data_IF_749386005786
#
_entry.id   IF_749386005786
#
_cell.length_a   1.000
_cell.length_b   1.000
_cell.length_c   1.000
_cell.angle_alpha   90.00
_cell.angle_beta   90.00
_cell.angle_gamma   90.00
#
_symmetry.space_group_name_H-M   'P 1'
#
loop_
_entity.id
_entity.type
_entity.pdbx_description
1 polymer ?
#
# COMPACT_ATOMS: atom_id res chain seq x y z
N UNK A 1 -40.83 -56.95 -77.93
CA UNK A 1 -42.10 -56.24 -78.30
C UNK A 1 -43.17 -55.40 -77.70
N UNK A 2 -42.96 -54.49 -76.61
CA UNK A 2 -43.27 -53.46 -76.21
C UNK A 2 -43.48 -53.93 -74.93
N UNK A 3 -43.55 -52.97 -73.61
CA UNK A 3 -43.96 -51.67 -73.43
C UNK A 3 -43.35 -50.63 -72.34
N UNK A 4 -42.70 -49.78 -72.22
CA UNK A 4 -42.50 -48.33 -71.01
C UNK A 4 -43.63 -48.50 -69.99
N UNK A 5 -43.35 -48.20 -68.48
CA UNK A 5 -43.98 -46.69 -68.27
C UNK A 5 -43.26 -47.53 -66.67
N UNK A 6 -42.46 -46.40 -66.15
CA UNK A 6 -42.44 -45.44 -64.99
C UNK A 6 -42.85 -45.76 -63.68
N UNK A 7 -41.65 -44.69 -62.65
CA UNK A 7 -41.84 -43.95 -61.19
C UNK A 7 -41.06 -45.20 -60.16
N UNK A 8 -40.03 -44.59 -59.38
CA UNK A 8 -39.45 -44.31 -58.31
C UNK A 8 -40.01 -44.87 -56.84
N UNK A 9 -39.36 -45.03 -56.25
CA UNK A 9 -38.38 -44.95 -55.26
C UNK A 9 -36.80 -44.88 -54.54
N UNK A 10 -35.87 -43.85 -54.61
CA UNK A 10 -35.33 -44.02 -53.81
C UNK A 10 -34.28 -44.88 -53.34
N UNK A 11 -32.97 -45.18 -53.28
CA UNK A 11 -32.14 -45.45 -51.81
C UNK A 11 -31.30 -43.94 -52.13
N UNK A 12 -31.14 -43.54 -50.64
CA UNK A 12 -30.06 -42.39 -50.02
C UNK A 12 -28.87 -42.70 -50.48
N UNK A 13 -27.98 -41.39 -51.44
CA UNK A 13 -26.74 -41.40 -51.58
C UNK A 13 -26.48 -40.41 -50.02
N UNK A 14 -25.50 -41.28 -49.38
CA UNK A 14 -24.59 -40.85 -48.59
C UNK A 14 -23.76 -39.98 -49.17
N UNK A 15 -23.62 -38.75 -49.27
CA UNK A 15 -22.95 -37.59 -49.39
C UNK A 15 -21.50 -37.28 -48.30
N UNK A 16 -21.01 -37.60 -48.84
CA UNK A 16 -19.54 -36.70 -48.16
C UNK A 16 -19.53 -36.57 -46.77
N UNK A 17 -18.77 -36.83 -45.96
CA UNK A 17 -18.20 -36.75 -44.62
C UNK A 17 -16.74 -36.23 -45.40
N UNK A 18 -16.32 -34.72 -45.05
CA UNK A 18 -14.64 -34.87 -44.61
C UNK A 18 -14.62 -33.33 -44.46
N UNK A 19 -15.04 -33.20 -43.37
CA UNK A 19 -13.94 -31.52 -42.76
C UNK A 19 -14.11 -31.36 -41.46
N UNK A 20 -13.88 -32.84 -40.06
CA UNK A 20 -13.88 -32.48 -38.89
C UNK A 20 -13.30 -33.19 -37.87
N UNK A 21 -12.10 -33.56 -38.32
CA UNK A 21 -11.21 -34.42 -37.81
C UNK A 21 -9.48 -33.99 -37.54
N UNK A 22 -9.18 -32.21 -38.44
CA UNK A 22 -8.03 -31.93 -38.12
C UNK A 22 -7.55 -31.11 -37.17
N UNK A 23 -8.66 -30.08 -36.77
CA UNK A 23 -8.58 -29.01 -35.79
C UNK A 23 -8.24 -29.93 -34.57
N UNK A 24 -9.31 -30.46 -34.07
CA UNK A 24 -9.26 -31.13 -32.86
C UNK A 24 -8.22 -31.76 -32.42
N UNK A 25 -7.62 -32.09 -33.36
CA UNK A 25 -5.83 -33.12 -32.74
C UNK A 25 -5.10 -31.88 -32.24
N UNK A 26 -4.95 -30.87 -33.41
CA UNK A 26 -3.74 -29.73 -33.56
C UNK A 26 -4.22 -29.03 -31.80
N UNK A 27 -5.08 -28.43 -31.95
CA UNK A 27 -5.78 -27.18 -30.46
C UNK A 27 -5.93 -28.68 -29.33
N UNK A 28 -6.08 -30.23 -29.51
CA UNK A 28 -5.48 -30.94 -28.62
C UNK A 28 -4.43 -31.17 -27.84
N UNK A 29 -3.48 -31.04 -29.25
CA UNK A 29 -2.05 -31.14 -29.15
C UNK A 29 -1.47 -29.96 -28.41
N UNK A 30 -2.10 -28.45 -28.70
CA UNK A 30 -1.53 -27.02 -27.90
C UNK A 30 -2.14 -26.94 -26.56
N UNK A 31 -3.38 -27.90 -26.39
CA UNK A 31 -3.91 -27.23 -25.36
C UNK A 31 -3.04 -28.35 -24.13
N UNK A 32 -2.39 -29.69 -24.48
CA UNK A 32 -1.26 -30.59 -23.98
C UNK A 32 -0.39 -30.13 -23.63
N UNK A 33 0.54 -29.10 -24.60
CA UNK A 33 1.16 -27.70 -24.60
C UNK A 33 1.63 -27.11 -23.51
N UNK A 34 0.15 -26.25 -23.63
CA UNK A 34 -0.06 -25.24 -22.65
C UNK A 34 0.17 -25.73 -21.47
N UNK A 35 -0.77 -26.84 -21.62
CA UNK A 35 -1.06 -27.92 -19.68
C UNK A 35 -0.27 -28.12 -19.39
N UNK A 36 1.39 -28.79 -20.18
CA UNK A 36 2.71 -28.91 -19.34
C UNK A 36 3.21 -28.13 -18.90
N UNK A 37 3.05 -26.74 -19.83
CA UNK A 37 3.99 -25.83 -19.77
C UNK A 37 3.21 -24.88 -18.29
N UNK A 38 2.41 -25.22 -17.79
CA UNK A 38 1.44 -24.69 -16.46
C UNK A 38 1.88 -25.53 -15.45
N UNK A 39 2.12 -27.33 -16.04
CA UNK A 39 2.73 -27.88 -14.71
C UNK A 39 3.88 -27.45 -14.35
N UNK A 40 4.75 -27.32 -15.11
CA UNK A 40 6.11 -27.03 -15.22
C UNK A 40 6.54 -25.84 -14.33
N UNK A 41 5.41 -24.20 -14.51
CA UNK A 41 5.66 -23.20 -13.68
C UNK A 41 4.59 -23.52 -12.64
N UNK A 42 4.06 -24.32 -12.22
CA UNK A 42 3.46 -24.48 -10.95
C UNK A 42 4.31 -25.71 -10.08
N UNK A 43 5.44 -26.26 -10.49
CA UNK A 43 6.56 -27.05 -9.75
C UNK A 43 6.96 -26.21 -9.62
N UNK A 44 7.70 -25.06 -10.03
CA UNK A 44 9.10 -24.31 -10.32
C UNK A 44 8.32 -23.09 -9.08
N UNK A 45 7.21 -22.64 -9.19
CA UNK A 45 6.42 -22.26 -8.71
C UNK A 45 6.63 -22.75 -6.60
N UNK A 46 6.57 -24.00 -6.83
CA UNK A 46 6.28 -24.76 -5.77
C UNK A 46 7.28 -24.53 -4.56
N UNK A 47 8.24 -25.12 -5.73
CA UNK A 47 10.09 -24.95 -4.97
C UNK A 47 10.53 -23.57 -4.53
N UNK A 48 9.88 -22.54 -5.34
CA UNK A 48 10.30 -21.58 -4.63
C UNK A 48 9.43 -20.80 -3.36
N UNK A 49 8.51 -21.40 -3.31
CA UNK A 49 7.15 -21.32 -2.24
C UNK A 49 7.96 -22.34 -0.97
N UNK A 50 8.28 -23.31 -0.95
CA UNK A 50 8.84 -24.33 -0.04
C UNK A 50 10.29 -23.30 0.88
N UNK A 51 10.55 -22.62 0.14
CA UNK A 51 12.38 -21.77 0.25
C UNK A 51 11.80 -20.90 1.01
N UNK A 52 10.15 -20.27 0.99
CA UNK A 52 10.11 -19.03 2.11
C UNK A 52 9.38 -19.20 3.39
N UNK A 53 10.10 -18.39 4.07
CA UNK A 53 9.63 -18.71 5.45
C UNK A 53 8.42 -17.21 5.53
N UNK A 54 6.90 -17.91 5.95
CA UNK A 54 6.14 -17.17 6.15
C UNK A 54 5.94 -16.33 7.58
N UNK A 55 6.34 -15.33 7.68
CA UNK A 55 5.23 -14.71 9.00
C UNK A 55 4.28 -13.87 8.87
N UNK A 56 3.35 -14.25 10.03
CA UNK A 56 2.30 -13.44 10.48
C UNK A 56 2.70 -12.44 11.74
N UNK A 57 2.24 -11.44 11.52
CA UNK A 57 2.57 -10.53 12.43
C UNK A 57 1.12 -9.80 12.91
N UNK A 58 0.86 -10.09 14.42
CA UNK A 58 -0.33 -9.76 15.13
C UNK A 58 -0.30 -8.65 15.59
N UNK A 59 -1.40 -7.50 16.15
CA UNK A 59 -1.55 -6.39 17.16
C UNK A 59 -2.56 -5.66 17.15
N UNK A 60 -1.91 -4.67 18.33
CA UNK A 60 -3.39 -3.43 18.03
C UNK A 60 -3.04 -2.43 17.09
N UNK A 61 -3.92 -1.66 16.72
CA UNK A 61 -3.43 -0.67 16.03
C UNK A 61 -2.29 0.52 16.25
N UNK A 62 -1.66 0.82 15.88
CA UNK A 62 -0.22 1.41 16.42
C UNK A 62 0.38 0.62 17.57
N UNK A 63 0.80 -0.43 17.02
CA UNK A 63 1.37 -1.39 18.20
C UNK A 63 3.05 -1.50 17.24
N UNK A 64 3.40 -0.98 16.42
CA UNK A 64 4.65 -0.53 15.65
C UNK A 64 4.69 -1.57 14.53
N UNK A 65 3.95 -2.63 14.30
CA UNK A 65 4.70 -3.76 13.08
C UNK A 65 4.84 -2.86 11.77
N UNK A 66 4.27 -1.95 11.52
CA UNK A 66 4.70 -1.32 9.81
C UNK A 66 6.06 -0.62 10.19
N UNK A 67 6.32 -0.33 11.53
CA UNK A 67 7.59 0.33 11.67
C UNK A 67 8.62 -0.73 11.92
N UNK A 68 8.32 -2.23 12.49
CA UNK A 68 9.21 -3.17 12.21
C UNK A 68 9.60 -3.98 11.01
N UNK A 69 8.30 -3.76 9.98
CA UNK A 69 9.05 -4.15 8.77
C UNK A 69 9.38 -3.53 8.19
N UNK A 70 9.51 -2.24 8.24
CA UNK A 70 10.23 -0.43 7.74
C UNK A 70 11.39 -1.02 7.95
N UNK A 71 11.87 -1.28 9.24
CA UNK A 71 12.93 -1.54 9.77
C UNK A 71 13.99 -2.91 9.26
N UNK A 72 12.80 -4.05 9.27
CA UNK A 72 13.41 -4.89 8.49
C UNK A 72 14.08 -5.04 7.23
N UNK A 73 13.30 -4.75 6.45
CA UNK A 73 13.62 -3.77 5.06
C UNK A 73 14.75 -2.66 4.53
N UNK A 74 15.47 -2.15 5.77
CA UNK A 74 16.33 -1.25 5.84
C UNK A 74 17.71 -2.04 6.14
N UNK A 75 17.20 -3.29 7.57
CA UNK A 75 18.35 -3.90 7.73
C UNK A 75 18.79 -4.74 6.63
N UNK A 76 17.96 -5.30 6.19
CA UNK A 76 18.05 -6.46 4.76
C UNK A 76 17.94 -6.49 3.43
N UNK A 77 17.21 -5.71 3.33
CA UNK A 77 16.99 -5.07 1.77
C UNK A 77 17.50 -4.25 1.46
N UNK A 78 18.74 -4.20 1.43
CA UNK A 78 19.46 -3.10 0.62
C UNK A 78 18.56 -1.50 0.77
N UNK A 79 17.91 -0.98 1.79
CA UNK A 79 17.47 -0.03 1.87
C UNK A 79 15.78 0.33 1.37
N UNK A 80 15.39 1.23 1.05
CA UNK A 80 14.68 1.48 0.13
C UNK A 80 15.17 2.24 -1.31
N UNK A 81 14.59 1.98 -2.17
CA UNK A 81 14.81 2.32 -3.59
C UNK A 81 14.54 3.88 -3.65
N UNK A 82 15.14 4.62 -4.44
CA UNK A 82 14.74 5.90 -4.81
C UNK A 82 13.59 6.62 -4.84
N UNK A 83 12.62 5.31 -5.97
CA UNK A 83 11.50 5.24 -6.21
C UNK A 83 10.45 5.03 -5.02
N UNK A 84 11.21 4.15 -4.37
CA UNK A 84 9.90 4.22 -3.54
C UNK A 84 10.09 5.02 -2.23
N UNK A 85 11.18 5.70 -1.83
CA UNK A 85 11.00 7.06 -1.40
C UNK A 85 10.54 8.12 -2.24
N UNK A 86 10.47 8.46 -2.88
CA UNK A 86 9.42 9.24 -3.62
C UNK A 86 8.15 8.88 -3.57
N UNK A 87 7.37 7.46 -3.53
CA UNK A 87 6.58 7.52 -3.16
C UNK A 87 5.81 7.32 -1.86
N UNK A 88 6.80 7.76 -0.76
CA UNK A 88 6.31 8.17 0.41
C UNK A 88 5.82 9.48 0.52
N UNK A 89 6.59 10.35 -0.26
CA UNK A 89 6.48 12.17 -0.49
C UNK A 89 5.08 12.37 0.03
N UNK A 90 3.81 12.16 -0.85
CA UNK A 90 2.13 12.07 -0.05
C UNK A 90 2.25 11.71 1.10
N UNK A 91 2.82 10.54 1.56
CA UNK A 91 2.02 10.46 2.89
C UNK A 91 2.30 11.38 3.84
N UNK A 92 4.40 11.88 3.78
CA UNK A 92 4.85 12.49 4.91
C UNK A 92 4.34 13.85 4.49
N UNK A 93 4.12 14.49 3.49
CA UNK A 93 3.12 15.70 3.62
C UNK A 93 1.68 15.61 4.15
N UNK A 94 0.98 14.61 3.96
CA UNK A 94 -0.68 14.39 4.74
C UNK A 94 0.02 14.18 6.20
N UNK A 95 1.03 13.49 6.56
CA UNK A 95 0.88 13.28 7.77
C UNK A 95 1.58 14.79 8.33
N UNK A 96 2.52 15.81 7.77
CA UNK A 96 2.57 17.15 8.43
C UNK A 96 1.21 17.61 8.35
N UNK A 97 0.38 18.05 7.61
CA UNK A 97 -1.04 18.81 7.02
C UNK A 97 -1.91 18.32 8.41
N UNK A 98 -1.80 16.98 8.78
CA UNK A 98 -2.79 16.44 9.88
C UNK A 98 -2.44 16.54 11.29
N UNK A 99 -0.85 16.80 11.38
CA UNK A 99 0.11 17.11 12.61
C UNK A 99 -0.25 18.98 12.79
N UNK A 100 -0.15 19.57 12.04
CA UNK A 100 -0.13 21.08 11.87
C UNK A 100 -1.84 21.69 12.13
N UNK A 101 -2.96 20.44 11.88
CA UNK A 101 -4.46 20.72 11.59
C UNK A 101 -4.76 20.66 13.59
N UNK A 102 -4.46 19.35 14.19
CA UNK A 102 -4.31 18.78 15.31
C UNK A 102 -3.70 19.95 16.30
N UNK A 103 -2.53 20.48 15.68
CA UNK A 103 -1.75 21.38 16.61
C UNK A 103 -3.04 22.72 17.16
N UNK A 104 -3.56 23.07 16.13
CA UNK A 104 -4.02 24.31 15.60
C UNK A 104 -5.41 24.15 16.30
N UNK A 105 -6.31 22.79 16.26
CA UNK A 105 -7.42 22.73 16.79
C UNK A 105 -7.12 22.51 18.48
N UNK A 106 -5.80 22.02 18.97
CA UNK A 106 -5.45 22.03 20.32
C UNK A 106 -5.56 22.98 20.91
N UNK A 107 -4.81 23.73 20.23
CA UNK A 107 -4.79 25.49 20.50
C UNK A 107 -5.84 26.25 21.05
N UNK A 108 -7.19 25.68 20.79
CA UNK A 108 -8.51 25.73 20.91
C UNK A 108 -8.99 25.09 22.15
N UNK A 109 -8.66 23.85 22.42
CA UNK A 109 -8.79 23.34 23.61
C UNK A 109 -7.86 23.84 25.13
N UNK A 110 -6.86 24.10 24.22
CA UNK A 110 -5.87 24.49 25.83
C UNK A 110 -6.02 26.49 26.08
N UNK A 111 -6.80 26.75 25.46
CA UNK A 111 -7.28 28.52 24.70
C UNK A 111 -5.84 29.12 24.84
N UNK A 112 -4.98 28.93 23.85
CA UNK A 112 -3.52 29.39 23.32
C UNK A 112 -4.24 30.03 22.29
N UNK A 113 -3.37 31.30 22.64
CA UNK A 113 -4.22 32.30 21.23
C UNK A 113 -2.44 32.33 20.41
N UNK A 114 -2.62 32.78 18.83
CA UNK A 114 -1.28 32.91 18.11
C UNK A 114 -0.75 33.97 18.29
N UNK A 115 0.33 33.87 18.61
CA UNK A 115 1.24 35.09 19.04
C UNK A 115 1.51 36.21 18.04
N UNK A 116 1.49 35.66 16.61
CA UNK A 116 1.03 36.41 15.72
C UNK A 116 -0.34 36.85 14.83
N UNK A 117 -1.18 37.85 15.34
CA UNK A 117 -2.90 37.59 14.75
C UNK A 117 -2.31 37.64 12.98
N UNK A 118 -1.77 37.88 12.01
CA UNK A 118 -1.95 38.11 10.76
C UNK A 118 -1.67 36.24 10.60
N UNK A 119 -1.25 35.17 11.44
CA UNK A 119 -0.84 34.16 11.25
C UNK A 119 -3.01 33.20 11.58
N UNK A 120 -3.07 34.42 11.61
CA UNK A 120 -5.14 33.51 11.45
C UNK A 120 -5.39 32.81 10.33
N UNK A 121 -5.12 33.98 8.83
CA UNK A 121 -4.99 33.83 7.63
C UNK A 121 -4.57 32.14 7.24
N UNK A 122 -2.94 32.29 7.42
CA UNK A 122 -2.24 30.80 7.69
C UNK A 122 -3.29 29.48 8.16
N UNK A 123 -3.75 29.85 9.15
CA UNK A 123 -4.27 28.91 10.19
C UNK A 123 -5.82 28.25 9.67
N UNK A 124 -6.40 29.48 8.73
CA UNK A 124 -7.38 29.03 8.60
C UNK A 124 -7.55 28.57 7.20
N UNK A 125 -6.03 28.88 6.00
CA UNK A 125 -5.81 28.06 4.89
C UNK A 125 -5.54 26.52 5.47
N UNK A 126 -5.04 26.47 6.42
CA UNK A 126 -4.50 24.87 6.60
C UNK A 126 -5.62 23.93 6.88
N UNK A 127 -6.55 24.88 8.20
CA UNK A 127 -7.47 24.03 8.69
C UNK A 127 -8.65 23.73 7.60
N UNK A 128 -8.87 24.39 6.48
CA UNK A 128 -9.55 24.17 5.50
C UNK A 128 -9.05 23.36 4.18
N UNK A 129 -7.73 23.44 3.83
CA UNK A 129 -7.07 22.68 3.21
C UNK A 129 -7.34 21.37 3.22
N UNK A 130 -8.01 20.43 1.98
CA UNK A 130 -7.91 18.89 2.01
C UNK A 130 -6.74 18.25 1.36
N UNK A 131 -5.93 18.74 0.79
CA UNK A 131 -4.65 17.92 -0.13
C UNK A 131 -3.34 19.18 0.45
N UNK A 132 -2.14 18.80 0.62
CA UNK A 132 -1.15 19.55 0.66
C UNK A 132 -0.82 19.41 -1.07
N UNK A 133 -1.00 18.74 -1.91
CA UNK A 133 -0.30 18.64 -3.18
C UNK A 133 -1.20 19.02 -3.97
N UNK A 134 -0.74 19.49 -5.69
CA UNK A 134 -1.53 19.92 -6.90
C UNK A 134 -1.90 19.01 -7.56
N UNK A 135 -2.09 18.99 -8.48
CA UNK A 135 -2.12 17.78 -9.56
C UNK A 135 -1.09 17.27 -10.32
N UNK A 136 0.33 18.16 -9.98
CA UNK A 136 1.36 18.00 -10.74
C UNK A 136 2.30 17.29 -9.50
N UNK A 137 1.60 16.80 -8.49
CA UNK A 137 1.92 16.22 -6.98
C UNK A 137 3.42 17.26 -6.74
N UNK A 138 3.02 18.33 -7.09
CA UNK A 138 4.24 18.99 -5.64
C UNK A 138 3.31 19.85 -4.55
N UNK A 139 3.41 20.17 -4.21
CA UNK A 139 3.52 21.05 -2.82
C UNK A 139 2.79 22.64 -3.24
N UNK A 140 1.66 23.26 -2.90
CA UNK A 140 1.44 23.96 -2.88
C UNK A 140 2.05 25.13 -2.57
N UNK A 141 2.19 25.97 -3.17
CA UNK A 141 3.22 27.62 -2.26
C UNK A 141 2.32 28.26 -0.64
N UNK A 142 0.78 27.99 -1.15
CA UNK A 142 0.62 28.86 -0.38
C UNK A 142 0.37 27.81 0.91
N UNK A 143 0.70 26.27 0.99
CA UNK A 143 0.42 25.84 1.93
C UNK A 143 1.98 25.71 2.64
N UNK A 144 3.03 25.94 1.60
CA UNK A 144 4.36 25.55 2.12
C UNK A 144 4.73 27.06 2.72
N UNK A 145 4.30 28.43 2.94
CA UNK A 145 4.29 29.42 3.10
C UNK A 145 3.64 29.02 4.52
N UNK A 146 2.16 29.04 4.67
CA UNK A 146 1.37 28.83 5.61
C UNK A 146 1.94 27.64 6.75
N UNK A 147 3.15 26.84 6.38
CA UNK A 147 3.06 25.79 7.25
C UNK A 147 4.96 26.61 7.63
N UNK A 148 5.53 27.14 7.58
CA UNK A 148 6.56 28.42 7.77
C UNK A 148 6.36 29.43 8.96
N UNK A 149 5.31 30.08 8.38
CA UNK A 149 4.21 31.22 8.98
C UNK A 149 3.82 30.34 10.54
N UNK A 150 3.43 29.58 10.21
CA UNK A 150 2.23 28.89 11.73
C UNK A 150 3.55 28.57 12.72
N UNK A 151 4.84 27.55 12.09
CA UNK A 151 5.52 26.88 12.31
C UNK A 151 6.72 27.71 13.50
N UNK A 152 6.64 28.98 12.95
CA UNK A 152 7.69 29.99 13.55
C UNK A 152 6.66 30.63 14.93
N UNK A 153 5.26 30.80 14.65
CA UNK A 153 4.34 31.26 15.85
C UNK A 153 4.36 30.57 17.26
N UNK A 154 5.15 31.15 18.14
CA UNK A 154 5.12 31.17 19.62
C UNK A 154 3.80 29.94 20.39
N UNK A 155 2.56 30.55 19.51
CA UNK A 155 1.54 30.40 20.32
C UNK A 155 0.98 28.54 19.96
N UNK A 156 1.85 28.09 18.62
CA UNK A 156 1.91 26.90 18.06
C UNK A 156 2.61 26.12 18.73
N UNK A 157 3.91 26.85 18.83
CA UNK A 157 5.15 25.75 19.32
C UNK A 157 4.41 25.77 20.65
N UNK A 158 4.27 26.34 21.58
CA UNK A 158 3.92 26.16 23.23
C UNK A 158 2.61 25.06 23.14
N UNK A 159 1.05 24.78 22.00
CA UNK A 159 0.87 24.23 22.16
C UNK A 159 1.08 22.79 21.38
N UNK A 160 2.30 22.75 20.86
CA UNK A 160 2.77 21.43 20.06
C UNK A 160 3.64 20.71 21.07
N UNK A 161 4.46 21.15 22.55
CA UNK A 161 4.86 20.90 23.64
C UNK A 161 3.64 20.18 24.28
N UNK A 162 2.73 20.84 24.35
CA UNK A 162 1.64 20.21 25.05
C UNK A 162 0.62 19.09 24.61
N UNK A 163 1.00 18.59 23.38
CA UNK A 163 0.65 17.79 22.06
C UNK A 163 -0.15 16.81 23.27
N UNK A 164 0.63 15.96 23.79
CA UNK A 164 -0.08 14.99 25.04
C UNK A 164 -1.52 15.32 25.33
N UNK A 165 -1.70 16.80 25.58
CA UNK A 165 -2.88 16.98 25.90
C UNK A 165 -4.49 16.94 24.70
N UNK A 166 -3.90 16.58 23.59
CA UNK A 166 -5.01 16.57 22.74
C UNK A 166 -4.75 15.34 21.90
N UNK A 167 -3.57 14.29 21.93
CA UNK A 167 -3.77 12.97 21.48
C UNK A 167 -2.46 13.36 20.19
N UNK A 168 -1.75 14.40 20.17
CA UNK A 168 -0.81 14.66 18.95
C UNK A 168 -0.08 13.61 18.87
N UNK A 169 -0.01 12.93 17.50
CA UNK A 169 1.09 11.98 17.08
C UNK A 169 2.49 12.10 17.24
N UNK A 170 3.04 11.34 18.32
CA UNK A 170 4.62 11.46 18.72
C UNK A 170 5.64 11.63 17.31
N UNK A 171 5.53 11.11 16.11
CA UNK A 171 6.08 12.00 14.81
C UNK A 171 6.47 13.46 14.72
N UNK A 172 4.57 13.59 14.75
CA UNK A 172 4.78 15.28 14.57
C UNK A 172 6.00 15.86 15.19
N UNK A 173 6.62 16.08 16.17
CA UNK A 173 7.38 16.87 16.34
C UNK A 173 8.69 17.02 15.66
N UNK A 174 8.83 15.75 15.16
CA UNK A 174 10.07 15.18 14.38
C UNK A 174 9.61 15.88 12.80
N UNK A 175 8.50 15.87 12.12
CA UNK A 175 7.84 16.91 11.14
C UNK A 175 8.42 18.05 11.12
N UNK A 176 8.19 18.87 12.12
CA UNK A 176 7.98 20.19 12.50
C UNK A 176 9.20 20.45 11.92
N UNK A 177 10.73 20.03 13.81
CA UNK A 177 12.02 20.41 13.36
C UNK A 177 12.73 20.23 11.90
N UNK A 178 11.96 19.32 11.29
CA UNK A 178 12.32 19.01 9.90
C UNK A 178 11.90 19.72 8.42
N UNK A 179 10.83 20.53 8.73
CA UNK A 179 9.87 21.06 7.58
C UNK A 179 10.20 21.85 7.07
N UNK A 180 11.33 22.39 6.96
CA UNK A 180 12.13 23.04 5.85
C UNK A 180 12.98 22.08 4.69
N UNK A 181 12.99 21.41 5.67
CA UNK A 181 13.26 19.72 4.41
C UNK A 181 12.20 19.73 3.73
N UNK A 182 11.47 19.44 4.61
CA UNK A 182 10.25 18.13 3.96
C UNK A 182 9.17 19.26 2.73
N UNK A 183 9.44 20.57 2.97
CA UNK A 183 8.51 21.44 2.30
C UNK A 183 9.58 21.85 0.57
N UNK A 184 10.98 21.54 1.04
CA UNK A 184 11.40 22.10 -0.31
C UNK A 184 11.13 21.46 -1.40
N UNK A 185 11.46 22.28 -2.67
CA UNK A 185 10.61 21.40 -4.27
C UNK A 185 11.42 20.17 -4.65
N UNK A 186 12.62 20.17 -3.86
CA UNK A 186 13.50 19.01 -4.56
C UNK A 186 13.37 17.99 -2.87
N UNK A 187 12.20 18.29 -2.46
CA UNK A 187 12.32 17.12 -1.53
C UNK A 187 12.32 15.45 -1.84
N UNK A 188 13.20 14.52 -1.21
CA UNK A 188 12.90 13.16 -1.57
C UNK A 188 13.03 12.46 0.02
N UNK A 189 12.15 12.21 0.49
CA UNK A 189 11.85 11.44 1.57
C UNK A 189 13.37 10.47 2.15
N UNK A 190 13.47 10.89 3.22
CA UNK A 190 14.55 9.91 4.20
C UNK A 190 14.40 8.54 4.50
N UNK A 191 15.19 7.48 4.76
CA UNK A 191 14.52 6.57 5.34
C UNK A 191 14.04 6.58 6.95
N UNK A 192 14.56 7.92 7.51
CA UNK A 192 13.88 8.32 8.72
C UNK A 192 12.36 8.72 8.77
N UNK A 193 11.98 9.48 7.36
CA UNK A 193 10.84 10.12 7.40
C UNK A 193 10.31 8.59 7.12
N UNK A 194 10.65 7.67 6.03
CA UNK A 194 9.38 6.41 5.74
C UNK A 194 9.48 6.10 7.49
N UNK A 195 10.39 5.59 7.97
CA UNK A 195 10.13 5.24 9.16
C UNK A 195 8.98 5.85 10.11
N UNK A 196 8.93 7.33 10.34
CA UNK A 196 8.06 7.90 11.10
C UNK A 196 6.57 7.86 10.44
N UNK A 197 6.72 8.31 8.96
CA UNK A 197 5.06 8.21 8.35
C UNK A 197 4.10 7.26 8.74
N UNK A 198 3.30 7.80 9.26
CA UNK A 198 1.77 6.90 9.57
C UNK A 198 1.38 6.72 8.06
N UNK A 199 1.52 5.91 7.32
CA UNK A 199 0.50 4.82 6.30
C UNK A 199 -0.74 4.31 7.06
N UNK A 200 -1.68 4.60 7.17
CA UNK A 200 -2.88 3.55 7.08
C UNK A 200 -3.28 2.45 6.57
N UNK A 201 -2.81 1.60 7.29
CA UNK A 201 -2.55 0.14 6.30
C UNK A 201 -3.83 -0.23 6.55
N UNK A 202 -4.51 -0.44 4.99
CA UNK A 202 -5.95 -1.01 5.03
C UNK A 202 -5.93 -2.70 4.10
N UNK A 203 -6.22 -3.67 4.88
CA UNK A 203 -6.46 -4.95 4.43
C UNK A 203 -4.94 -5.43 4.63
N UNK A 204 -4.58 -6.60 4.02
CA UNK A 204 -3.02 -7.50 4.27
C UNK A 204 -2.13 -6.91 3.33
N UNK A 205 -1.19 -5.94 4.24
CA UNK A 205 0.19 -5.95 3.55
C UNK A 205 1.04 -7.19 3.77
N UNK A 206 1.23 -7.56 2.37
CA UNK A 206 2.94 -8.38 2.49
C UNK A 206 4.11 -7.60 1.93
N UNK A 207 4.96 -7.96 2.61
CA UNK A 207 6.27 -7.95 2.33
C UNK A 207 7.33 -8.77 2.33
N UNK A 208 7.92 -8.99 1.19
CA UNK A 208 9.06 -9.67 1.13
C UNK A 208 10.52 -9.02 1.30
N UNK A 209 11.21 -9.70 2.19
CA UNK A 209 12.52 -9.57 2.35
C UNK A 209 13.61 -10.57 2.15
N UNK A 210 15.00 -10.54 1.73
CA UNK A 210 15.83 -11.72 1.84
C UNK A 210 16.86 -12.01 2.84
N UNK A 211 16.79 -12.58 3.54
CA UNK A 211 17.69 -12.81 4.61
C UNK A 211 18.96 -14.14 4.10
N UNK A 212 20.12 -13.66 3.99
CA UNK A 212 21.23 -14.64 3.45
C UNK A 212 20.34 -15.17 2.33
N UNK A 213 20.00 -16.59 2.73
CA UNK A 213 19.84 -17.34 1.63
C UNK A 213 18.53 -17.80 1.22
N UNK A 214 17.60 -17.51 2.37
CA UNK A 214 16.14 -17.42 2.71
C UNK A 214 15.58 -16.35 3.04
N UNK A 215 14.38 -16.42 1.85
CA UNK A 215 13.25 -15.76 1.62
C UNK A 215 12.43 -15.55 2.60
N UNK A 216 11.95 -14.61 3.26
CA UNK A 216 10.90 -14.16 4.61
C UNK A 216 9.61 -13.25 3.40
N UNK A 217 8.36 -13.62 3.85
CA UNK A 217 7.21 -13.32 3.46
C UNK A 217 6.27 -13.00 4.51
N UNK A 218 6.58 -11.58 5.32
CA UNK A 218 5.87 -11.34 6.24
C UNK A 218 4.10 -10.71 5.91
N UNK A 219 3.66 -10.98 6.66
CA UNK A 219 1.69 -10.34 6.23
C UNK A 219 1.48 -9.59 7.62
N UNK A 220 0.89 -8.76 7.37
CA UNK A 220 0.89 -7.86 8.60
C UNK A 220 -0.79 -7.69 8.49
N UNK A 221 -1.75 -8.23 9.46
CA UNK A 221 -3.11 -8.22 9.82
C UNK A 221 -3.38 -7.24 10.57
N UNK A 222 -4.39 -6.77 10.52
CA UNK A 222 -4.93 -5.46 11.07
C UNK A 222 -6.56 -6.11 11.67
N UNK A 223 -6.48 -6.46 13.25
CA UNK A 223 -7.51 -6.86 13.49
C UNK A 223 -8.79 -6.20 13.94
N UNK A 224 -9.78 -6.96 12.94
CA UNK A 224 -10.97 -5.89 12.81
C UNK A 224 -11.87 -7.09 13.46
N UNK A 225 -12.05 -6.86 14.66
CA UNK A 225 -13.18 -7.36 15.49
C UNK A 225 -12.77 -8.96 16.04
N UNK A 226 -13.67 -9.60 16.97
CA UNK A 226 -13.38 -11.06 17.56
C UNK A 226 -13.79 -11.91 16.79
N UNK A 227 -14.29 -11.84 15.26
CA UNK A 227 -14.92 -12.93 14.46
C UNK A 227 -13.73 -13.81 13.28
N UNK A 228 -12.44 -13.01 13.16
CA UNK A 228 -11.63 -13.06 11.60
C UNK A 228 -11.00 -14.48 11.80
N UNK A 229 -10.83 -15.16 13.67
CA UNK A 229 -9.82 -16.15 13.82
C UNK A 229 -10.31 -17.37 13.14
N UNK A 230 -10.96 -17.12 12.56
CA UNK A 230 -11.59 -19.13 12.34
C UNK A 230 -10.94 -19.05 11.10
N UNK A 231 -10.59 -18.66 10.12
CA UNK A 231 -10.32 -18.76 8.68
C UNK A 231 -8.32 -18.94 8.75
N UNK A 232 -7.65 -18.99 9.78
CA UNK A 232 -6.85 -18.97 10.33
C UNK A 232 -5.68 -20.45 10.97
N UNK A 233 -7.01 -21.15 11.00
CA UNK A 233 -6.06 -22.38 11.89
C UNK A 233 -5.87 -23.37 10.96
N UNK A 234 -6.06 -23.00 9.60
CA UNK A 234 -6.16 -24.23 8.03
C UNK A 234 -4.18 -23.72 7.67
N UNK A 235 -3.56 -22.63 8.17
CA UNK A 235 -2.65 -21.44 7.37
C UNK A 235 -0.96 -22.26 8.22
N UNK A 236 -0.02 -22.52 7.60
CA UNK A 236 1.25 -22.80 8.31
C UNK A 236 2.27 -21.47 8.26
N UNK A 237 1.56 -20.63 9.14
CA UNK A 237 2.09 -19.59 9.56
C UNK A 237 3.03 -19.55 10.82
N UNK A 238 4.16 -19.08 11.01
CA UNK A 238 4.80 -18.99 11.95
C UNK A 238 4.32 -17.50 12.89
N UNK A 239 3.51 -17.96 14.01
CA UNK A 239 2.72 -17.01 14.39
C UNK A 239 4.28 -15.91 15.85
N UNK A 240 4.36 -14.52 15.58
CA UNK A 240 5.27 -14.09 16.03
C UNK A 240 4.25 -13.00 16.95
N UNK A 241 3.90 -13.30 18.14
CA UNK A 241 3.25 -11.87 18.83
C UNK A 241 4.42 -11.02 19.24
N UNK A 242 3.74 -9.79 18.84
CA UNK A 242 4.37 -8.32 19.75
C UNK A 242 3.38 -8.29 21.12
N UNK A 243 4.02 -8.63 22.14
CA UNK A 243 3.58 -8.16 23.49
C UNK A 243 3.48 -6.47 23.50
#
# INVERSE_FOLDING_TARGET
MFCCLNILPVPLQICMGMCLHQDITEEGKKAKLQSSKIEQDLCEHARTEMNVVKILMLGAAESGKSTLIKQIKIIHSHGFSEQELISFKPAVLDNLLTSMKFVLQGMGMLRINLANKKNKVHARSILSCSQCLGDDQELLPFVAHAFCALWADQGVRVATARGYEFDLNDSALYFFENMSRIIAPNYVPTETDVLRVRVRTCGIIETQFQVNETIFRNKMWRKQSHETLKSLSSSPFQLLFSE
#
